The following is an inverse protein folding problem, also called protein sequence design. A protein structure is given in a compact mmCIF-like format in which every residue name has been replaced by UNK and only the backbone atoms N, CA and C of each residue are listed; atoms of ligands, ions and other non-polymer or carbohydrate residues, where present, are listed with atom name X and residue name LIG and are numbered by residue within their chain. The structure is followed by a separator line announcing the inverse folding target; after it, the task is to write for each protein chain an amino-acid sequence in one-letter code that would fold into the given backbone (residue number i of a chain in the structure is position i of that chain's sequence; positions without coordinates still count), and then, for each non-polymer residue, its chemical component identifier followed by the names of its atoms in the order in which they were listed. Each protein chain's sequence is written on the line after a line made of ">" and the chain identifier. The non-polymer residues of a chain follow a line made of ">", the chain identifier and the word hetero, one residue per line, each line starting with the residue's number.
data_IF_282185733825
#
_entry.id   IF_282185733825
#
_cell.length_a   1.000
_cell.length_b   1.000
_cell.length_c   1.000
_cell.angle_alpha   90.00
_cell.angle_beta   90.00
_cell.angle_gamma   90.00
#
_symmetry.space_group_name_H-M   'P 1'
#
loop_
_entity.id
_entity.type
_entity.pdbx_description
1 polymer ?
#
# COMPACT_ATOMS: atom_id res chain seq x y z
N UNK A 1 -24.00 -25.14 2.81
CA UNK A 1 -22.84 -26.07 1.37
C UNK A 1 -22.77 -25.20 0.32
N UNK A 2 -24.11 -24.57 -0.41
CA UNK A 2 -23.69 -23.57 -1.81
C UNK A 2 -22.90 -22.49 -1.53
N UNK A 3 -23.23 -21.69 -0.52
CA UNK A 3 -22.12 -20.28 0.24
C UNK A 3 -20.69 -20.94 0.19
N UNK A 4 -20.17 -21.95 0.75
CA UNK A 4 -19.13 -22.58 0.87
C UNK A 4 -18.68 -22.48 -0.41
N UNK A 5 -19.37 -23.06 -1.15
CA UNK A 5 -18.51 -23.63 -3.31
C UNK A 5 -18.59 -22.33 -3.71
N UNK A 6 -19.14 -21.15 -3.15
CA UNK A 6 -19.12 -19.90 -4.02
C UNK A 6 -17.91 -19.36 -3.92
N UNK A 7 -17.47 -19.19 -2.70
CA UNK A 7 -16.31 -18.69 -1.81
C UNK A 7 -14.78 -19.18 -2.52
N UNK A 8 -14.96 -20.34 -2.43
CA UNK A 8 -14.01 -21.46 -3.22
C UNK A 8 -13.35 -20.99 -4.88
N UNK A 9 -14.86 -20.78 -5.70
CA UNK A 9 -14.93 -20.52 -6.86
C UNK A 9 -14.28 -19.14 -7.07
N UNK A 10 -14.17 -18.14 -6.07
CA UNK A 10 -14.05 -16.52 -6.17
C UNK A 10 -12.64 -16.56 -5.58
N UNK A 11 -11.72 -17.34 -4.53
CA UNK A 11 -10.93 -17.74 -4.49
C UNK A 11 -10.12 -18.36 -5.27
N UNK A 12 -10.54 -19.13 -6.31
CA UNK A 12 -9.76 -19.42 -7.39
C UNK A 12 -9.26 -18.67 -8.24
N UNK A 13 -10.06 -17.61 -8.58
CA UNK A 13 -10.04 -16.57 -9.76
C UNK A 13 -9.10 -15.47 -9.60
N UNK A 14 -8.68 -14.95 -7.84
CA UNK A 14 -8.57 -14.01 -7.43
C UNK A 14 -6.34 -14.41 -7.17
N UNK A 15 -6.68 -16.19 -7.37
CA UNK A 15 -5.02 -16.45 -7.45
C UNK A 15 -4.85 -16.82 -8.44
N UNK A 16 -5.78 -17.54 -9.53
CA UNK A 16 -5.43 -17.48 -10.91
C UNK A 16 -4.58 -16.38 -11.71
N UNK A 17 -5.31 -15.20 -11.42
CA UNK A 17 -4.80 -14.06 -12.11
C UNK A 17 -3.38 -13.65 -10.96
N UNK A 18 -3.38 -13.71 -10.16
CA UNK A 18 -1.68 -13.59 -9.33
C UNK A 18 -0.93 -14.53 -10.07
N UNK A 19 -1.42 -15.91 -10.29
CA UNK A 19 -0.42 -16.79 -10.61
C UNK A 19 0.56 -17.02 -12.07
N UNK A 20 -0.42 -16.13 -13.00
CA UNK A 20 -0.18 -15.67 -14.15
C UNK A 20 0.90 -14.91 -14.28
N UNK A 21 0.92 -13.75 -13.20
CA UNK A 21 1.93 -12.85 -13.25
C UNK A 21 3.33 -13.50 -12.95
N UNK A 22 3.48 -14.38 -12.01
CA UNK A 22 4.81 -15.00 -11.67
C UNK A 22 5.62 -15.70 -12.91
N UNK A 23 4.69 -16.19 -13.93
CA UNK A 23 4.97 -17.07 -15.75
C UNK A 23 5.74 -16.12 -15.87
N UNK A 24 5.84 -14.90 -16.17
CA UNK A 24 6.29 -14.21 -16.71
C UNK A 24 7.91 -13.35 -16.63
N UNK A 25 8.21 -13.68 -16.00
CA UNK A 25 9.12 -13.28 -15.25
C UNK A 25 10.54 -14.44 -15.07
N UNK A 26 10.44 -15.68 -15.49
CA UNK A 26 11.08 -16.29 -15.47
C UNK A 26 11.67 -17.52 -16.56
N UNK A 27 11.91 -17.14 -17.28
CA UNK A 27 13.31 -18.07 -18.63
C UNK A 27 13.66 -17.24 -19.38
N UNK A 28 15.33 -17.24 -19.47
CA UNK A 28 16.23 -17.47 -20.25
C UNK A 28 17.80 -16.93 -19.55
N UNK A 29 18.52 -18.56 -19.27
CA UNK A 29 19.45 -18.92 -19.35
C UNK A 29 19.57 -19.90 -19.90
N UNK A 30 20.53 -19.76 -21.60
CA UNK A 30 21.66 -20.36 -22.24
C UNK A 30 22.79 -19.95 -23.41
N UNK A 31 23.42 -20.07 -22.97
CA UNK A 31 24.67 -19.47 -24.34
C UNK A 31 25.79 -18.53 -24.01
N UNK A 32 26.81 -19.69 -23.08
CA UNK A 32 27.87 -19.02 -23.45
C UNK A 32 29.12 -18.30 -24.85
N UNK A 33 28.76 -17.19 -24.55
CA UNK A 33 29.42 -16.26 -25.74
C UNK A 33 30.77 -14.99 -25.22
N UNK A 34 31.95 -15.19 -25.13
CA UNK A 34 33.03 -14.13 -24.81
C UNK A 34 32.50 -13.01 -25.61
N UNK A 35 32.56 -11.51 -25.33
CA UNK A 35 32.69 -10.32 -25.58
C UNK A 35 33.86 -9.84 -26.17
N UNK A 36 34.42 -9.46 -27.69
CA UNK A 36 35.61 -8.91 -28.31
C UNK A 36 35.26 -7.68 -27.73
N UNK A 37 36.16 -6.77 -27.02
CA UNK A 37 36.25 -5.61 -26.96
C UNK A 37 36.07 -4.62 -28.08
N UNK A 38 35.28 -3.53 -28.14
CA UNK A 38 35.86 -2.89 -29.37
C UNK A 38 36.72 -1.56 -28.63
N UNK A 39 37.63 -1.10 -29.53
CA UNK A 39 38.57 -0.02 -29.56
C UNK A 39 38.11 1.55 -29.53
N UNK A 40 38.28 2.34 -28.56
CA UNK A 40 38.91 3.82 -28.68
C UNK A 40 37.60 4.24 -29.13
N UNK A 41 37.18 5.46 -27.71
CA UNK A 41 36.56 6.59 -27.19
C UNK A 41 37.26 7.81 -27.17
N UNK A 42 37.17 8.93 -28.01
CA UNK A 42 38.35 9.84 -27.93
C UNK A 42 37.95 10.92 -26.15
N UNK A 43 38.94 11.40 -26.29
CA UNK A 43 39.04 11.82 -24.69
C UNK A 43 38.05 13.38 -24.92
N UNK A 44 37.17 13.47 -23.78
CA UNK A 44 36.87 14.84 -23.82
C UNK A 44 37.28 16.15 -23.42
N UNK A 45 37.39 17.49 -23.47
CA UNK A 45 38.13 18.44 -23.91
C UNK A 45 37.91 19.16 -22.25
N UNK A 46 39.29 19.47 -21.77
CA UNK A 46 39.57 20.04 -20.76
C UNK A 46 38.97 21.17 -20.48
N UNK A 47 38.43 22.03 -19.80
CA UNK A 47 38.34 23.30 -19.55
C UNK A 47 36.67 23.54 -18.62
N UNK A 48 37.28 23.34 -17.50
CA UNK A 48 36.02 24.41 -16.63
C UNK A 48 36.47 24.91 -16.20
N UNK A 49 35.93 26.22 -15.12
CA UNK A 49 36.58 27.26 -14.31
C UNK A 49 36.20 26.30 -12.96
N UNK A 50 37.51 26.74 -11.96
CA UNK A 50 37.19 26.94 -10.78
C UNK A 50 36.26 27.72 -9.61
N UNK A 51 34.91 27.27 -9.39
CA UNK A 51 34.44 27.49 -8.66
C UNK A 51 34.83 28.45 -7.33
N UNK A 52 34.81 29.57 -7.15
CA UNK A 52 35.25 30.07 -5.69
C UNK A 52 34.65 29.51 -4.61
N UNK A 53 35.32 29.11 -3.24
CA UNK A 53 34.49 28.56 -2.18
C UNK A 53 34.03 29.77 -1.18
N UNK A 54 32.58 30.12 -1.62
CA UNK A 54 32.23 31.25 -1.40
C UNK A 54 30.85 30.90 0.28
N UNK A 55 31.22 31.49 0.96
CA UNK A 55 29.90 31.05 2.52
C UNK A 55 28.37 30.51 2.49
N UNK A 56 28.43 30.19 3.19
CA UNK A 56 26.80 28.91 3.91
C UNK A 56 25.85 29.79 3.33
N UNK A 57 24.74 29.04 3.05
CA UNK A 57 23.67 29.74 2.57
C UNK A 57 22.51 30.43 4.69
N UNK A 58 22.06 30.90 4.21
CA UNK A 58 21.67 30.98 6.13
C UNK A 58 20.77 30.71 6.41
N UNK A 59 20.99 30.06 7.13
CA UNK A 59 20.04 28.77 8.19
C UNK A 59 18.37 29.70 8.07
N UNK A 60 17.25 29.48 7.65
CA UNK A 60 16.34 29.65 7.47
C UNK A 60 15.57 29.24 6.53
N UNK A 61 15.49 27.94 6.38
CA UNK A 61 13.98 27.29 5.98
C UNK A 61 13.27 27.39 7.14
N UNK A 62 11.95 28.17 6.65
CA UNK A 62 10.63 28.09 7.58
C UNK A 62 9.93 26.69 6.69
N UNK A 63 9.84 25.66 7.41
CA UNK A 63 8.68 24.25 7.65
C UNK A 63 7.78 25.20 6.67
N UNK A 64 7.93 24.98 5.66
CA UNK A 64 6.21 24.53 4.44
C UNK A 64 5.46 23.66 5.56
N UNK A 65 4.45 24.02 6.48
CA UNK A 65 3.22 23.53 6.86
C UNK A 65 2.79 22.66 6.22
N UNK A 66 2.81 21.13 5.62
CA UNK A 66 1.87 20.21 4.72
C UNK A 66 0.50 21.19 4.50
N UNK A 67 -0.25 21.57 3.97
CA UNK A 67 -1.57 21.78 3.88
C UNK A 67 -2.46 20.64 4.36
N UNK A 68 -2.74 21.66 5.55
CA UNK A 68 -3.78 20.51 6.33
C UNK A 68 -4.79 20.62 5.60
N UNK A 69 -5.28 18.91 5.32
CA UNK A 69 -7.15 18.78 4.48
C UNK A 69 -8.21 19.32 5.40
N UNK A 70 -8.80 19.88 4.57
CA UNK A 70 -9.83 20.73 4.91
C UNK A 70 -11.23 19.45 4.77
N UNK A 71 -12.11 19.42 5.88
CA UNK A 71 -12.92 19.00 5.74
C UNK A 71 -14.77 19.32 4.98
N UNK A 72 -14.46 18.48 3.67
CA UNK A 72 -15.10 18.80 2.95
C UNK A 72 -17.12 18.48 3.44
N UNK A 73 -17.97 18.05 2.23
CA UNK A 73 -19.17 17.78 2.31
C UNK A 73 -19.27 16.30 2.93
N UNK A 74 -20.07 15.71 3.96
CA UNK A 74 -20.09 14.50 4.28
C UNK A 74 -20.64 13.21 3.39
N UNK A 75 -20.60 12.29 3.28
CA UNK A 75 -21.08 11.04 2.12
C UNK A 75 -22.17 10.95 3.43
N UNK A 76 -23.41 10.97 2.45
CA UNK A 76 -24.52 10.42 2.77
C UNK A 76 -25.20 9.14 1.96
N UNK A 77 -25.06 8.16 2.99
CA UNK A 77 -25.44 6.33 2.42
C UNK A 77 -26.08 5.99 3.56
N UNK A 78 -26.88 4.41 1.85
CA UNK A 78 -27.48 4.05 3.41
C UNK A 78 -27.27 3.01 4.17
N UNK A 79 -27.17 3.19 5.42
CA UNK A 79 -27.21 2.22 6.76
C UNK A 79 -26.85 0.83 6.11
N UNK A 80 -26.10 0.43 6.54
CA UNK A 80 -25.14 -0.93 6.41
C UNK A 80 -25.35 -1.62 5.23
N UNK A 81 -25.44 -0.71 3.98
CA UNK A 81 -25.40 -0.99 3.00
C UNK A 81 -24.06 -0.34 2.10
N UNK A 82 -23.60 -1.21 1.23
CA UNK A 82 -22.39 -0.83 0.21
C UNK A 82 -22.94 0.33 -0.93
N UNK A 83 -22.31 1.18 -0.83
CA UNK A 83 -22.56 2.40 -1.89
C UNK A 83 -21.30 2.49 -2.12
N UNK A 84 -21.51 3.03 -3.63
CA UNK A 84 -20.20 4.18 -4.21
C UNK A 84 -20.23 4.95 -4.21
N UNK A 85 -19.16 5.68 -3.91
CA UNK A 85 -19.08 6.97 -4.48
C UNK A 85 -17.80 7.83 -4.87
N UNK A 86 -18.74 8.39 -5.79
CA UNK A 86 -17.64 9.66 -6.96
C UNK A 86 -16.84 10.38 -5.98
N UNK A 87 -15.50 10.52 -6.59
CA UNK A 87 -14.41 11.56 -5.65
C UNK A 87 -14.28 12.15 -6.72
N UNK A 88 -14.71 13.91 -6.92
CA UNK A 88 -14.36 14.99 -7.81
C UNK A 88 -12.71 14.85 -8.14
N UNK A 89 -12.23 14.68 -8.59
CA UNK A 89 -10.80 14.60 -9.45
C UNK A 89 -10.33 13.68 -8.66
N UNK A 90 -10.29 12.46 -8.61
CA UNK A 90 -9.47 11.21 -8.57
C UNK A 90 -9.30 10.59 -9.19
N UNK A 91 -8.42 9.99 -9.53
CA UNK A 91 -8.13 9.53 -11.12
C UNK A 91 -7.48 8.39 -10.89
N UNK A 92 -7.60 6.95 -11.88
CA UNK A 92 -7.06 5.79 -11.80
C UNK A 92 -5.72 5.90 -12.87
N UNK A 93 -5.13 5.12 -13.19
CA UNK A 93 -3.77 5.04 -14.06
C UNK A 93 -3.95 5.51 -15.30
N UNK A 94 -5.12 5.10 -15.80
CA UNK A 94 -5.28 5.61 -17.05
C UNK A 94 -6.05 6.54 -17.26
N UNK A 95 -6.23 7.67 -16.03
CA UNK A 95 -7.19 8.80 -16.60
C UNK A 95 -8.51 8.90 -16.00
N UNK A 96 -9.00 7.70 -16.00
CA UNK A 96 -10.36 7.20 -16.22
C UNK A 96 -10.75 7.80 -14.05
N UNK A 97 -11.86 8.61 -14.38
CA UNK A 97 -12.14 8.89 -12.58
C UNK A 97 -12.43 7.77 -11.89
N UNK A 98 -12.34 8.03 -10.32
CA UNK A 98 -12.75 6.74 -9.54
C UNK A 98 -13.43 7.56 -8.08
N UNK A 99 -13.54 6.60 -7.19
CA UNK A 99 -14.01 6.87 -6.02
C UNK A 99 -13.90 6.09 -5.02
N UNK A 100 -14.48 5.58 -3.44
CA UNK A 100 -14.57 4.99 -2.59
C UNK A 100 -16.06 4.34 -2.67
N UNK A 101 -16.02 2.92 -2.18
CA UNK A 101 -16.98 2.11 -1.20
C UNK A 101 -17.35 2.87 -0.14
N UNK A 102 -18.34 2.92 0.70
CA UNK A 102 -18.48 2.71 2.01
C UNK A 102 -20.06 2.32 2.39
N UNK A 103 -19.53 1.36 3.69
CA UNK A 103 -20.87 0.89 4.70
C UNK A 103 -21.01 1.71 5.64
N UNK A 104 -21.70 2.11 5.80
CA UNK A 104 -22.13 3.10 7.03
C UNK A 104 -22.55 2.60 8.36
N UNK A 105 -22.68 2.96 9.09
CA UNK A 105 -23.70 3.02 10.76
C UNK A 105 -23.79 3.89 11.56
N UNK A 106 -24.52 4.00 11.81
CA UNK A 106 -25.21 5.24 13.23
C UNK A 106 -24.59 4.29 14.65
N UNK A 107 -24.26 2.78 14.55
CA UNK A 107 -24.30 2.37 16.02
C UNK A 107 -23.01 3.03 16.48
N UNK A 108 -21.77 3.39 15.63
CA UNK A 108 -20.28 3.47 16.19
C UNK A 108 -19.77 5.18 15.33
N UNK A 109 -19.02 5.20 16.10
CA UNK A 109 -18.36 6.91 15.38
C UNK A 109 -17.07 6.29 14.86
N UNK A 110 -16.63 4.72 15.21
CA UNK A 110 -14.84 4.48 14.71
C UNK A 110 -15.05 3.81 13.50
N UNK A 111 -13.70 4.01 12.60
CA UNK A 111 -14.06 3.47 11.23
C UNK A 111 -12.33 2.91 10.93
N UNK A 112 -13.26 1.98 9.79
CA UNK A 112 -12.13 1.45 9.27
C UNK A 112 -12.20 1.91 7.64
N UNK A 113 -10.70 2.02 7.24
CA UNK A 113 -10.63 2.55 6.52
C UNK A 113 -9.45 1.00 5.53
N UNK A 114 -10.39 0.48 4.49
CA UNK A 114 -9.40 -0.55 3.99
C UNK A 114 -8.82 -0.17 2.27
N UNK A 115 -7.79 -0.25 2.30
CA UNK A 115 -6.98 -0.02 0.77
C UNK A 115 -7.27 -1.31 0.65
N UNK A 116 -7.25 -1.22 -0.73
CA UNK A 116 -7.33 -2.53 -1.87
C UNK A 116 -5.80 -3.00 -2.44
N UNK A 117 -5.56 -4.48 -2.59
CA UNK A 117 -4.29 -4.82 -3.12
C UNK A 117 -4.52 -4.71 -4.43
N UNK A 118 -3.32 -5.02 -5.08
CA UNK A 118 -3.47 -5.02 -6.56
C UNK A 118 -2.00 -4.95 -7.42
N UNK A 119 -1.15 -5.45 -6.60
CA UNK A 119 0.76 -5.37 -7.43
C UNK A 119 0.92 -3.48 -7.24
N UNK A 120 2.26 -3.18 -8.15
CA UNK A 120 2.44 -2.27 -8.05
C UNK A 120 3.27 -2.25 -9.77
N UNK A 121 3.13 -0.72 -10.48
CA UNK A 121 3.86 -0.78 -11.74
C UNK A 121 4.59 0.40 -11.88
N UNK A 122 6.04 0.77 -12.76
CA UNK A 122 7.10 1.97 -12.02
C UNK A 122 7.33 1.50 -14.13
N UNK A 123 7.32 0.87 -14.74
CA UNK A 123 7.77 1.00 -16.24
C UNK A 123 6.75 0.99 -17.60
N UNK A 124 7.31 1.14 -18.80
CA UNK A 124 6.37 0.59 -19.73
C UNK A 124 5.76 -0.86 -19.54
N UNK A 125 6.62 -1.70 -19.58
CA UNK A 125 6.32 -3.03 -19.62
C UNK A 125 6.30 -3.34 -18.66
N UNK A 126 5.88 -2.95 -17.07
CA UNK A 126 5.10 -3.06 -16.01
C UNK A 126 4.00 -2.60 -15.80
N UNK A 127 3.58 -1.32 -16.28
CA UNK A 127 2.37 -0.86 -17.07
C UNK A 127 0.97 -1.02 -17.57
N UNK A 128 2.23 -0.79 -19.20
CA UNK A 128 1.71 -1.20 -20.34
C UNK A 128 1.94 -2.10 -21.08
N UNK A 129 2.43 -3.50 -20.91
CA UNK A 129 2.67 -4.14 -21.10
C UNK A 129 2.37 -5.81 -21.59
N UNK A 130 1.66 -6.57 -21.67
CA UNK A 130 0.98 -7.35 -22.25
C UNK A 130 0.08 -8.35 -20.81
N UNK A 131 1.29 -8.27 -20.21
CA UNK A 131 0.94 -8.58 -18.31
C UNK A 131 0.75 -7.73 -17.75
N UNK A 132 0.34 -6.52 -17.15
CA UNK A 132 0.29 -5.57 -16.20
C UNK A 132 0.78 -5.70 -14.80
N UNK A 133 1.59 -5.54 -14.14
CA UNK A 133 2.24 -5.85 -12.65
C UNK A 133 1.28 -5.52 -11.54
N UNK A 134 0.24 -4.35 -12.39
CA UNK A 134 -0.60 -3.77 -11.46
C UNK A 134 -2.33 -4.19 -11.70
N UNK A 135 -3.20 -4.27 -10.76
CA UNK A 135 -4.31 -3.95 -11.11
C UNK A 135 -5.16 -3.11 -11.96
N UNK A 136 -6.28 -2.52 -12.48
CA UNK A 136 -7.22 -1.61 -12.96
C UNK A 136 -6.03 -0.62 -13.86
N UNK A 137 -5.24 -1.17 -13.67
CA UNK A 137 -4.19 0.12 -14.68
C UNK A 137 -4.66 0.78 -16.21
N UNK A 138 -4.87 -0.19 -16.67
CA UNK A 138 -5.54 -0.21 -18.33
C UNK A 138 -7.17 -0.08 -18.34
N UNK A 139 -7.73 -0.43 -17.17
CA UNK A 139 -9.47 -0.51 -17.06
C UNK A 139 -9.98 0.36 -16.37
N UNK A 140 -9.33 1.25 -15.60
CA UNK A 140 -9.82 2.37 -14.20
C UNK A 140 -10.57 1.50 -13.36
N UNK A 141 -10.95 1.88 -12.50
CA UNK A 141 -12.29 1.33 -11.36
C UNK A 141 -12.90 2.29 -10.95
N UNK A 142 -14.50 2.30 -11.30
CA UNK A 142 -15.72 2.61 -11.04
C UNK A 142 -16.63 1.59 -10.66
N UNK A 143 -18.31 2.88 -10.26
CA UNK A 143 -18.91 1.84 -9.55
C UNK A 143 -19.62 0.02 -10.18
N UNK A 144 -19.04 -0.06 -11.70
CA UNK A 144 -19.04 -1.35 -12.26
C UNK A 144 -18.57 -2.17 -12.05
N UNK A 145 -16.88 -1.87 -11.19
CA UNK A 145 -16.22 -2.70 -10.79
C UNK A 145 -16.36 -3.13 -9.49
N UNK A 146 -16.78 -1.89 -8.45
CA UNK A 146 -16.95 -2.24 -7.44
C UNK A 146 -17.88 -2.83 -7.41
N UNK A 147 -19.21 -2.28 -8.04
CA UNK A 147 -20.65 -3.28 -7.67
C UNK A 147 -20.06 -5.18 -7.83
N UNK A 148 -19.12 -5.42 -8.77
CA UNK A 148 -18.81 -6.89 -8.98
C UNK A 148 -17.67 -7.24 -8.22
N UNK A 149 -16.66 -6.45 -7.49
CA UNK A 149 -15.74 -7.00 -6.86
C UNK A 149 -15.47 -8.15 -5.92
N UNK A 150 -14.76 -8.93 -6.11
CA UNK A 150 -15.08 -10.18 -5.67
C UNK A 150 -13.97 -10.18 -4.75
N UNK A 151 -12.82 -9.09 -4.25
CA UNK A 151 -12.66 -8.67 -2.94
C UNK A 151 -13.24 -8.07 -1.82
N UNK A 152 -14.53 -7.89 -1.77
CA UNK A 152 -15.52 -7.01 -0.86
C UNK A 152 -15.30 -7.96 -0.52
N UNK A 153 -16.44 -9.40 -0.40
CA UNK A 153 -16.60 -10.22 0.44
C UNK A 153 -15.57 -10.61 0.89
N UNK A 154 -14.99 -11.10 -0.16
CA UNK A 154 -13.25 -11.65 0.37
C UNK A 154 -13.03 -11.73 1.64
N UNK A 155 -12.51 -10.44 1.58
CA UNK A 155 -11.77 -9.94 2.97
C UNK A 155 -12.41 -10.13 4.35
N UNK A 156 -12.02 -10.49 5.20
CA UNK A 156 -12.62 -10.81 6.70
C UNK A 156 -12.80 -9.63 6.97
N UNK A 157 -12.20 -8.43 7.22
CA UNK A 157 -12.14 -7.13 7.88
C UNK A 157 -13.95 -6.23 7.40
N UNK A 158 -14.26 -6.66 6.23
CA UNK A 158 -14.75 -6.08 5.28
C UNK A 158 -16.95 -7.01 5.20
N UNK A 159 -16.19 -7.93 6.09
CA UNK A 159 -17.65 -9.41 5.51
C UNK A 159 -18.06 -8.89 7.34
N UNK A 160 -19.46 -7.99 7.73
CA UNK A 160 -20.15 -7.93 8.55
C UNK A 160 -20.88 -9.18 8.84
N UNK A 161 -20.92 -10.05 8.23
CA UNK A 161 -21.86 -11.78 8.23
C UNK A 161 -21.15 -12.08 8.93
N UNK A 162 -19.69 -11.92 9.40
CA UNK A 162 -18.39 -12.95 10.09
C UNK A 162 -18.63 -12.44 11.72
N UNK A 163 -19.51 -12.98 12.32
CA UNK A 163 -19.61 -12.56 14.18
C UNK A 163 -17.85 -12.66 14.88
N UNK A 164 -16.79 -13.17 14.50
CA UNK A 164 -15.60 -12.71 14.64
C UNK A 164 -15.10 -11.19 14.20
N UNK A 165 -15.69 -10.74 13.28
CA UNK A 165 -15.01 -9.69 12.93
C UNK A 165 -14.95 -8.75 13.62
N UNK A 166 -14.18 -7.65 13.87
CA UNK A 166 -14.01 -6.62 15.27
C UNK A 166 -14.75 -5.33 14.83
N UNK A 167 -15.08 -5.32 12.82
CA UNK A 167 -15.74 -3.87 12.51
C UNK A 167 -16.99 -4.37 11.72
N UNK A 168 -17.72 -5.34 12.23
CA UNK A 168 -19.02 -5.83 11.91
C UNK A 168 -19.69 -4.16 12.15
N UNK A 169 -19.46 -3.71 13.50
CA UNK A 169 -20.05 -2.57 13.38
C UNK A 169 -20.43 -1.53 13.65
N UNK A 170 -18.88 -1.01 13.01
CA UNK A 170 -17.83 0.03 12.38
C UNK A 170 -18.13 0.62 10.91
N UNK A 171 -17.78 1.84 10.84
CA UNK A 171 -17.90 2.71 9.38
C UNK A 171 -17.10 1.74 8.90
N UNK A 172 -17.15 1.40 7.48
CA UNK A 172 -16.37 1.09 6.77
C UNK A 172 -16.22 1.38 5.56
N UNK A 173 -14.82 2.09 5.27
CA UNK A 173 -14.77 2.59 3.84
C UNK A 173 -13.86 1.63 3.00
N UNK A 174 -13.93 1.36 1.74
CA UNK A 174 -13.62 0.71 0.92
C UNK A 174 -12.49 1.74 0.18
N UNK A 175 -11.41 1.74 -0.29
CA UNK A 175 -10.42 2.58 -1.60
C UNK A 175 -9.93 1.12 -2.50
N UNK A 176 -10.19 1.34 -3.12
CA UNK A 176 -10.13 0.16 -4.34
C UNK A 176 -8.88 0.90 -5.39
N UNK A 177 -8.08 0.14 -5.72
CA UNK A 177 -6.92 0.42 -6.41
C UNK A 177 -6.87 0.18 -7.92
N UNK A 178 -6.28 0.90 -8.55
CA UNK A 178 -5.91 1.84 -9.57
C UNK A 178 -4.96 2.38 -10.07
N UNK A 179 -3.78 2.80 -9.11
CA UNK A 179 -3.08 3.80 -9.63
C UNK A 179 -1.80 2.86 -9.87
N UNK A 180 -1.67 1.72 -9.70
CA UNK A 180 -0.41 1.22 -9.73
C UNK A 180 0.97 1.83 -9.06
N UNK A 181 0.75 2.42 -7.69
CA UNK A 181 1.53 3.48 -7.01
C UNK A 181 1.94 2.93 -5.62
N UNK A 182 1.06 2.11 -4.87
CA UNK A 182 0.85 1.37 -3.62
C UNK A 182 0.34 2.95 -2.81
N UNK A 183 -0.51 3.48 -3.08
CA UNK A 183 -0.98 4.81 -2.86
C UNK A 183 -0.22 6.26 -2.76
N UNK A 184 0.93 6.05 -3.42
CA UNK A 184 2.27 6.54 -2.75
C UNK A 184 2.29 7.87 -3.56
N UNK A 185 2.09 8.02 -4.91
CA UNK A 185 1.78 8.44 -6.21
C UNK A 185 1.56 9.43 -6.14
N UNK A 186 1.96 10.81 -6.56
CA UNK A 186 1.57 12.46 -7.31
C UNK A 186 2.25 12.85 -8.16
N UNK A 187 2.06 12.12 -9.15
CA UNK A 187 2.77 12.59 -10.82
C UNK A 187 2.07 11.66 -11.97
N UNK A 188 2.20 12.26 -13.05
CA UNK A 188 1.74 12.09 -14.73
C UNK A 188 3.17 11.41 -14.96
N UNK A 189 3.02 10.64 -15.84
CA UNK A 189 4.31 9.96 -16.18
C UNK A 189 3.91 9.73 -17.87
N UNK A 190 4.75 9.74 -18.92
CA UNK A 190 4.37 9.08 -19.99
C UNK A 190 5.31 7.74 -20.12
N UNK A 191 4.87 6.97 -20.60
CA UNK A 191 5.86 5.34 -20.95
C UNK A 191 5.66 5.39 -22.45
N UNK A 192 6.73 5.75 -23.07
CA UNK A 192 6.62 4.84 -24.51
C UNK A 192 6.41 3.59 -24.59
N UNK A 193 5.77 2.40 -24.75
CA UNK A 193 5.31 1.22 -25.38
C UNK A 193 5.57 0.53 -26.35
N UNK A 194 6.16 0.00 -27.33
CA UNK A 194 6.00 -0.31 -28.59
C UNK A 194 6.01 0.84 -29.48
N UNK A 195 6.42 2.17 -29.74
CA UNK A 195 5.92 2.74 -30.34
C UNK A 195 5.22 3.85 -30.15
N UNK A 196 4.47 3.43 -28.91
CA UNK A 196 2.92 4.59 -28.30
C UNK A 196 2.91 5.14 -27.03
N UNK A 197 2.74 6.03 -26.88
CA UNK A 197 3.01 7.01 -25.96
C UNK A 197 1.88 7.21 -24.79
N UNK A 198 1.36 6.61 -23.90
CA UNK A 198 1.14 6.08 -22.93
C UNK A 198 0.69 7.15 -21.22
N UNK A 199 0.36 7.49 -21.29
CA UNK A 199 -0.11 9.14 -20.28
C UNK A 199 -0.06 7.80 -18.94
N UNK A 200 0.69 8.06 -17.29
CA UNK A 200 0.08 7.11 -16.47
C UNK A 200 -0.16 7.90 -15.41
N UNK A 201 -1.30 8.35 -14.62
CA UNK A 201 -1.88 9.07 -13.40
C UNK A 201 -1.16 8.73 -12.73
N UNK A 202 -0.46 8.26 -11.81
CA UNK A 202 0.24 7.75 -10.71
C UNK A 202 -0.18 8.45 -9.58
N UNK A 203 -1.38 8.94 -9.35
CA UNK A 203 -2.30 9.35 -8.50
C UNK A 203 -2.82 8.90 -7.25
N UNK A 204 -2.22 8.14 -6.29
CA UNK A 204 -2.80 7.22 -5.30
C UNK A 204 -2.55 8.18 -3.87
N UNK A 205 -1.76 8.61 -3.79
CA UNK A 205 -1.52 9.97 -2.94
C UNK A 205 -2.37 11.10 -2.94
N UNK A 206 -2.38 11.38 -4.06
CA UNK A 206 -3.22 12.70 -4.19
C UNK A 206 -4.49 12.47 -4.41
N UNK A 207 -5.11 11.15 -4.58
CA UNK A 207 -6.91 10.72 -4.77
C UNK A 207 -6.82 10.64 -2.95
N UNK A 208 -5.89 9.92 -2.13
CA UNK A 208 -6.13 9.78 -0.44
C UNK A 208 -6.28 11.10 0.20
N UNK A 209 -5.30 11.99 -0.53
CA UNK A 209 -5.91 13.57 -0.08
C UNK A 209 -7.60 14.19 -0.32
N UNK A 210 -7.98 13.48 -1.55
CA UNK A 210 -9.12 14.07 -1.85
C UNK A 210 -10.10 12.98 -1.25
N UNK A 211 -9.50 11.80 -1.07
CA UNK A 211 -10.57 10.92 -0.07
C UNK A 211 -10.73 11.44 1.31
N UNK A 212 -9.71 11.84 2.11
CA UNK A 212 -9.65 12.33 3.23
C UNK A 212 -10.25 13.83 3.12
N UNK A 213 -10.71 14.52 2.47
CA UNK A 213 -11.34 15.66 2.91
C UNK A 213 -12.66 15.01 3.35
N UNK A 214 -13.52 14.24 2.18
CA UNK A 214 -14.66 13.69 1.89
C UNK A 214 -15.09 13.00 3.84
N UNK A 215 -14.10 12.32 4.30
CA UNK A 215 -13.57 11.57 5.07
C UNK A 215 -13.58 12.02 6.43
N UNK A 216 -13.33 13.17 6.95
CA UNK A 216 -13.16 13.97 7.91
C UNK A 216 -14.94 15.33 8.13
N UNK A 217 -14.96 15.38 6.86
CA UNK A 217 -16.55 16.04 6.98
C UNK A 217 -17.62 14.67 7.46
N UNK A 218 -17.32 13.41 7.26
CA UNK A 218 -18.15 12.47 7.37
C UNK A 218 -17.80 11.74 8.66
N UNK A 219 -16.93 11.76 9.31
CA UNK A 219 -16.64 11.12 10.76
C UNK A 219 -15.69 12.51 11.87
N UNK A 220 -16.79 13.45 11.79
CA UNK A 220 -16.29 14.64 12.70
C UNK A 220 -15.91 14.20 13.81
N UNK A 221 -16.64 12.99 14.53
CA UNK A 221 -16.68 12.75 16.03
C UNK A 221 -15.38 11.59 16.15
N UNK A 222 -15.37 10.71 14.80
CA UNK A 222 -14.02 9.60 15.32
C UNK A 222 -12.97 10.31 16.24
N UNK A 223 -12.99 9.28 17.06
CA UNK A 223 -11.66 8.90 18.20
C UNK A 223 -10.81 7.75 18.09
N UNK A 224 -11.06 6.99 17.01
CA UNK A 224 -10.20 5.44 16.43
C UNK A 224 -10.51 5.42 15.23
N UNK A 225 -9.88 5.55 14.27
CA UNK A 225 -9.11 5.18 13.15
C UNK A 225 -8.16 3.85 12.25
N UNK A 226 -8.68 2.95 12.12
CA UNK A 226 -7.90 1.89 11.80
C UNK A 226 -7.70 2.07 10.00
N UNK A 227 -6.98 2.53 9.58
CA UNK A 227 -5.90 2.22 8.47
C UNK A 227 -5.15 1.04 8.50
N UNK A 228 -6.06 0.11 7.69
CA UNK A 228 -5.78 -1.32 7.45
C UNK A 228 -5.27 -1.05 5.35
N UNK A 229 -5.07 -2.53 5.00
CA UNK A 229 -4.71 -2.60 3.39
C UNK A 229 -4.20 -3.58 3.44
N UNK A 230 -4.24 -4.89 2.07
CA UNK A 230 -3.62 -5.84 2.10
C UNK A 230 -2.42 -5.69 0.56
N UNK A 231 -1.18 -6.18 1.12
CA UNK A 231 -0.56 -6.17 -0.89
C UNK A 231 -0.31 -4.53 -1.22
N UNK A 232 -0.15 -4.18 -2.27
CA UNK A 232 -0.41 -2.99 -2.36
C UNK A 232 -1.09 -2.00 -1.43
N UNK A 233 -1.93 -2.33 -0.87
CA UNK A 233 -2.77 -1.60 0.27
C UNK A 233 -1.87 -1.86 1.32
N UNK A 234 -1.68 -2.92 1.80
CA UNK A 234 -0.50 -2.58 3.06
C UNK A 234 0.76 -1.66 3.38
N UNK A 235 1.21 -1.86 1.71
CA UNK A 235 1.94 -0.58 1.75
C UNK A 235 1.71 0.86 2.06
N UNK A 236 0.85 0.68 0.78
CA UNK A 236 -0.33 2.18 1.24
C UNK A 236 -0.41 2.76 2.17
N UNK A 237 -1.29 1.51 3.26
CA UNK A 237 -1.49 1.84 4.55
C UNK A 237 -0.28 2.70 5.33
N UNK A 238 0.77 2.21 5.49
CA UNK A 238 1.70 2.67 5.93
C UNK A 238 2.50 3.77 5.68
N UNK A 239 2.30 4.07 3.88
CA UNK A 239 2.67 4.89 3.32
C UNK A 239 2.17 6.08 3.86
N UNK A 240 0.82 6.14 3.67
CA UNK A 240 0.15 7.16 3.87
C UNK A 240 -0.54 7.43 5.45
N UNK A 241 -0.11 6.21 6.44
CA UNK A 241 -0.48 6.53 7.90
C UNK A 241 -0.05 8.21 8.39
N UNK A 242 1.17 8.87 8.53
CA UNK A 242 1.09 10.01 8.61
C UNK A 242 -0.09 11.24 8.20
N UNK A 243 -0.83 10.84 6.90
CA UNK A 243 -1.07 11.68 6.08
C UNK A 243 -2.70 11.27 6.53
N UNK A 244 -3.31 10.09 7.11
CA UNK A 244 -4.30 10.04 8.00
C UNK A 244 -4.22 10.70 9.69
N UNK A 245 -3.00 10.59 10.02
CA UNK A 245 -3.04 11.02 11.43
C UNK A 245 -3.07 12.35 11.79
N UNK A 246 -1.84 12.73 10.53
CA UNK A 246 -2.13 14.45 10.87
C UNK A 246 -3.57 14.98 10.37
N UNK A 247 -4.25 14.26 9.44
CA UNK A 247 -5.86 15.10 9.19
C UNK A 247 -6.91 14.68 10.24
N UNK A 248 -7.02 13.49 10.87
CA UNK A 248 -7.20 12.83 12.01
C UNK A 248 -6.66 13.27 13.57
N UNK A 249 -6.72 14.53 13.90
CA UNK A 249 -6.03 14.93 14.74
C UNK A 249 -6.83 14.68 15.92
N UNK A 250 -7.82 14.59 16.40
CA UNK A 250 -8.50 14.04 17.14
C UNK A 250 -8.53 12.31 17.49
N UNK A 251 -8.25 11.96 16.54
CA UNK A 251 -8.10 10.39 16.13
C UNK A 251 -6.57 9.47 16.54
N UNK A 252 -6.95 8.48 16.91
CA UNK A 252 -5.55 7.61 17.34
C UNK A 252 -6.14 6.85 15.94
N UNK A 253 -5.29 6.94 14.82
CA UNK A 253 -4.73 5.65 13.59
C UNK A 253 -4.10 4.35 14.19
N UNK A 254 -4.93 3.62 13.68
CA UNK A 254 -4.21 2.78 13.94
C UNK A 254 -3.62 1.45 12.44
N UNK A 255 -2.64 1.26 12.27
CA UNK A 255 -2.48 0.18 11.15
C UNK A 255 -2.47 -0.86 11.31
N UNK A 256 -3.15 -1.78 10.32
CA UNK A 256 -3.48 -2.83 9.59
C UNK A 256 -3.00 -3.33 8.26
N UNK A 257 -1.53 -3.84 8.05
CA UNK A 257 -0.64 -4.08 7.02
C UNK A 257 -1.01 -5.12 7.23
N UNK A 258 -1.35 -6.03 6.16
CA UNK A 258 -1.40 -7.71 5.90
C UNK A 258 -0.56 -7.64 4.16
N UNK A 259 0.06 -8.23 4.50
CA UNK A 259 1.10 -8.55 2.80
C UNK A 259 1.84 -7.17 2.45
N UNK A 260 2.08 -6.36 2.97
CA UNK A 260 2.62 -4.86 2.97
C UNK A 260 4.26 -4.84 3.37
N UNK A 261 4.95 -6.03 3.77
CA UNK A 261 5.96 -6.25 4.91
C UNK A 261 7.06 -5.15 4.02
N UNK A 262 7.51 -3.95 5.65
CA UNK A 262 8.62 -3.01 5.18
C UNK A 262 9.70 -3.64 5.13
N UNK A 263 9.92 -4.44 4.18
CA UNK A 263 11.24 -5.03 3.59
C UNK A 263 12.22 -3.79 2.73
N UNK A 264 13.35 -3.89 2.51
CA UNK A 264 13.79 -3.31 1.86
C UNK A 264 14.22 -3.52 0.47
N UNK A 265 13.76 -2.95 -0.79
CA UNK A 265 14.14 -3.19 -1.74
C UNK A 265 15.23 -2.87 -2.33
N UNK A 266 16.16 -3.79 -3.09
CA UNK A 266 17.57 -3.21 -3.86
C UNK A 266 17.67 -1.26 -4.10
N UNK A 267 18.39 -0.79 -3.29
CA UNK A 267 18.11 1.11 -3.68
C UNK A 267 18.20 1.16 -4.64
N UNK A 268 18.68 0.64 -5.80
CA UNK A 268 18.53 1.73 -7.10
C UNK A 268 16.70 1.40 -7.13
N UNK A 269 15.94 0.12 -7.22
CA UNK A 269 14.68 0.04 -7.19
C UNK A 269 13.69 1.30 -6.57
N UNK A 270 14.25 0.86 -5.18
CA UNK A 270 13.15 2.08 -4.40
C UNK A 270 13.37 3.07 -4.85
N UNK A 271 14.65 4.34 -5.30
CA UNK A 271 14.60 5.58 -5.59
C UNK A 271 14.26 5.43 -7.63
N UNK A 272 13.90 4.12 -8.09
CA UNK A 272 13.39 4.39 -9.21
C UNK A 272 11.53 4.67 -8.82
N UNK A 273 11.26 3.70 -8.17
CA UNK A 273 10.03 3.70 -7.88
C UNK A 273 9.65 5.25 -7.08
N UNK A 274 9.83 5.92 -5.91
CA UNK A 274 10.18 7.48 -5.24
C UNK A 274 9.98 8.01 -6.59
N UNK A 275 11.02 8.09 -7.68
CA UNK A 275 10.83 9.16 -8.69
C UNK A 275 10.13 9.16 -9.63
N UNK A 276 9.33 7.37 -9.93
CA UNK A 276 8.56 7.24 -11.23
C UNK A 276 7.49 7.67 -10.35
N UNK A 277 6.63 7.72 -9.02
CA UNK A 277 5.52 7.79 -8.64
C UNK A 277 5.51 9.27 -7.82
N UNK A 278 6.60 9.46 -7.49
CA UNK A 278 6.89 11.44 -7.20
C UNK A 278 6.25 11.21 -5.69
N UNK A 279 7.12 9.96 -5.20
CA UNK A 279 6.38 9.75 -3.44
C UNK A 279 6.88 10.58 -2.67
N UNK A 280 5.51 11.04 -1.94
CA UNK A 280 6.39 12.17 -1.09
C UNK A 280 6.40 11.55 0.29
N UNK A 281 7.79 12.14 0.72
CA UNK A 281 8.43 11.66 1.79
C UNK A 281 8.32 12.66 3.03
N UNK A 282 7.97 12.08 4.48
CA UNK A 282 7.99 13.23 5.40
C UNK A 282 9.03 14.02 5.74
N UNK A 283 8.73 15.44 5.45
CA UNK A 283 9.82 16.26 5.27
C UNK A 283 10.94 15.98 6.35
N UNK A 284 10.42 15.56 7.81
CA UNK A 284 11.33 15.51 9.04
C UNK A 284 12.31 14.06 8.64
N UNK A 285 11.63 12.97 8.09
CA UNK A 285 12.25 11.89 8.03
C UNK A 285 13.73 11.77 7.67
N UNK A 286 14.42 11.71 7.53
CA UNK A 286 15.91 11.62 7.11
C UNK A 286 16.05 10.25 6.59
N UNK A 287 15.83 9.25 7.15
CA UNK A 287 15.84 8.37 6.19
C UNK A 287 15.00 7.66 5.94
N UNK A 288 13.88 7.84 5.59
CA UNK A 288 12.58 7.25 4.68
C UNK A 288 12.77 7.37 3.15
N UNK A 289 14.31 7.71 2.71
CA UNK A 289 14.94 7.99 1.41
C UNK A 289 15.27 6.65 1.41
N UNK A 290 15.91 5.76 2.69
CA UNK A 290 16.55 4.57 2.41
C UNK A 290 16.11 3.48 2.03
N UNK A 291 14.44 3.26 2.59
CA UNK A 291 13.68 2.24 2.17
C UNK A 291 12.40 2.02 3.16
N UNK A 292 11.29 1.00 2.66
CA UNK A 292 10.16 1.29 3.39
C UNK A 292 9.89 0.96 4.77
N UNK A 293 11.13 0.42 5.63
CA UNK A 293 11.47 -0.16 6.76
C UNK A 293 11.50 1.37 7.75
N UNK A 294 12.75 1.88 6.98
CA UNK A 294 12.37 3.42 7.61
C UNK A 294 11.23 4.32 7.84
N UNK A 295 10.44 4.10 7.01
CA UNK A 295 9.16 5.02 6.86
C UNK A 295 8.65 3.88 8.44
N UNK A 296 8.16 3.21 8.69
CA UNK A 296 7.68 2.40 9.38
C UNK A 296 8.01 2.77 10.82
N UNK A 297 9.64 2.86 11.16
CA UNK A 297 10.04 3.31 12.53
C UNK A 297 10.11 4.22 12.33
N UNK A 298 10.37 5.69 11.29
CA UNK A 298 9.99 6.61 11.96
C UNK A 298 8.43 6.73 12.10
N UNK A 299 7.44 6.44 12.12
CA UNK A 299 5.71 6.85 12.38
C UNK A 299 5.92 5.71 13.70
N UNK A 300 6.55 4.77 13.92
CA UNK A 300 6.59 4.67 15.42
C UNK A 300 7.23 5.04 16.35
N UNK A 301 8.09 5.69 15.74
CA UNK A 301 9.06 6.39 16.98
C UNK A 301 7.89 7.53 17.36
N UNK A 302 7.23 8.77 16.02
CA UNK A 302 7.24 10.00 15.71
C UNK A 302 5.22 9.44 16.66
N UNK A 303 4.74 8.14 16.54
CA UNK A 303 3.43 7.61 17.27
C UNK A 303 3.49 6.79 18.10
N UNK A 304 4.44 6.93 19.35
CA UNK A 304 4.57 5.85 20.28
C UNK A 304 2.94 5.11 21.22
N UNK A 305 1.96 5.95 20.57
CA UNK A 305 0.75 5.32 21.35
C UNK A 305 -0.20 4.85 19.89
N UNK A 306 0.28 4.75 18.92
CA UNK A 306 -0.15 4.12 17.91
C UNK A 306 -0.21 2.65 17.93
N UNK A 307 -1.05 1.65 16.93
CA UNK A 307 -0.86 0.46 16.91
C UNK A 307 0.03 -0.26 15.49
N UNK A 308 0.45 -0.87 15.15
CA UNK A 308 1.34 -0.72 14.06
C UNK A 308 1.63 -2.80 14.26
N UNK A 309 -0.33 -3.29 13.26
CA UNK A 309 0.16 -4.67 12.89
C UNK A 309 0.50 -5.23 11.50
N UNK A 310 1.41 -5.95 11.62
CA UNK A 310 1.83 -6.04 10.16
C UNK A 310 1.04 -7.83 10.27
N UNK A 311 0.92 -8.59 9.09
CA UNK A 311 0.65 -9.53 8.94
C UNK A 311 1.34 -10.24 7.43
N UNK A 312 1.80 -11.06 7.99
CA UNK A 312 2.51 -11.56 7.05
C UNK A 312 2.57 -13.48 6.36
N UNK A 313 2.88 -14.16 5.66
CA UNK A 313 3.33 -15.25 5.50
C UNK A 313 4.83 -15.46 5.36
N UNK A 314 5.41 -16.38 5.74
CA UNK A 314 6.53 -16.53 5.90
C UNK A 314 7.18 -16.50 4.86
N UNK A 315 6.82 -16.83 3.82
CA UNK A 315 7.49 -17.13 2.26
C UNK A 315 5.74 -16.23 1.15
N UNK A 316 6.24 -15.29 1.77
CA UNK A 316 5.20 -14.92 0.21
C UNK A 316 5.99 -14.68 -1.08
N UNK A 317 4.59 -15.37 -1.57
CA UNK A 317 5.12 -15.65 -3.09
C UNK A 317 4.77 -14.88 -3.91
N UNK A 318 4.21 -13.91 -3.98
CA UNK A 318 3.86 -11.96 -4.37
C UNK A 318 5.00 -11.37 -4.23
N UNK A 319 5.59 -10.96 -3.15
CA UNK A 319 6.03 -9.92 -2.43
C UNK A 319 8.01 -9.93 -3.02
N UNK A 320 8.28 -11.39 -2.62
CA UNK A 320 9.30 -12.02 -3.02
C UNK A 320 9.99 -11.28 -4.36
N UNK A 321 9.26 -11.86 -5.44
CA UNK A 321 9.60 -11.27 -7.10
C UNK A 321 9.45 -9.85 -7.04
N UNK A 322 8.29 -8.77 -6.40
CA UNK A 322 8.36 -7.77 -6.51
C UNK A 322 9.55 -7.17 -6.14
N UNK A 323 10.15 -7.72 -5.10
CA UNK A 323 11.40 -7.36 -4.65
C UNK A 323 12.74 -7.83 -5.34
N UNK A 324 12.48 -8.70 -5.81
CA UNK A 324 13.46 -9.44 -6.77
C UNK A 324 14.09 -9.91 -5.55
N UNK A 325 13.45 -10.87 -4.70
CA UNK A 325 14.23 -11.99 -3.98
C UNK A 325 13.89 -13.35 -4.34
N UNK A 326 14.67 -14.14 -4.20
CA UNK A 326 13.88 -15.78 -4.09
C UNK A 326 13.09 -16.14 -2.90
N UNK A 327 12.32 -17.13 -2.47
CA UNK A 327 11.65 -16.71 -1.57
C UNK A 327 12.48 -17.32 -0.32
N UNK A 328 13.90 -17.88 0.06
CA UNK A 328 14.26 -18.45 1.18
C UNK A 328 15.22 -16.86 1.63
N UNK A 329 15.27 -16.01 0.68
CA UNK A 329 15.97 -14.52 0.90
C UNK A 329 14.70 -13.79 1.37
N UNK A 330 13.55 -13.72 0.46
CA UNK A 330 12.71 -13.24 1.65
C UNK A 330 12.03 -13.67 2.91
N UNK A 331 12.35 -15.03 3.10
CA UNK A 331 11.70 -15.39 4.26
C UNK A 331 13.44 -14.71 5.25
N UNK A 332 14.84 -14.76 4.76
CA UNK A 332 15.61 -14.49 5.83
C UNK A 332 15.22 -12.74 5.96
N UNK A 333 14.87 -11.87 5.08
CA UNK A 333 14.92 -10.59 5.33
C UNK A 333 13.89 -10.26 5.93
N UNK A 334 12.61 -11.24 5.59
CA UNK A 334 11.40 -10.86 6.79
C UNK A 334 12.00 -11.14 7.89
N UNK A 335 12.67 -12.22 8.38
CA UNK A 335 13.28 -12.51 9.68
C UNK A 335 14.14 -11.45 10.38
N UNK A 336 14.83 -11.05 9.54
CA UNK A 336 15.82 -9.75 10.04
C UNK A 336 14.80 -9.06 10.30
N UNK A 337 14.00 -8.49 9.62
CA UNK A 337 12.85 -7.47 10.05
C UNK A 337 12.15 -7.50 10.68
N UNK A 338 11.68 -8.45 11.64
CA UNK A 338 10.74 -9.04 12.60
C UNK A 338 11.68 -9.01 13.74
N UNK A 339 13.24 -9.49 14.00
CA UNK A 339 14.00 -9.28 15.01
C UNK A 339 14.07 -7.54 15.24
N UNK A 340 14.16 -6.73 14.13
CA UNK A 340 14.59 -5.13 14.44
C UNK A 340 12.62 -5.36 14.84
N UNK A 341 11.56 -5.44 14.23
CA UNK A 341 10.60 -4.92 14.72
C UNK A 341 10.21 -5.13 16.24
N UNK A 342 10.56 -6.98 16.95
CA UNK A 342 10.79 -6.60 18.30
C UNK A 342 11.50 -5.82 19.34
N UNK A 343 12.91 -5.57 18.42
CA UNK A 343 13.73 -4.98 19.47
C UNK A 343 13.37 -3.14 19.75
N UNK A 344 12.80 -2.37 18.46
CA UNK A 344 13.52 -1.26 18.29
C UNK A 344 12.18 -0.17 18.83
N UNK A 345 10.81 -1.02 19.00
CA UNK A 345 9.66 0.05 19.74
C UNK A 345 8.51 -1.01 20.39
N UNK A 346 7.60 -0.99 21.11
CA UNK A 346 6.74 -1.48 21.84
C UNK A 346 5.21 -1.20 21.11
N UNK A 347 5.32 -1.02 19.76
CA UNK A 347 3.60 -0.06 19.55
C UNK A 347 3.34 -0.93 18.27
N UNK A 348 3.94 -2.22 18.03
CA UNK A 348 3.99 -3.23 16.66
C UNK A 348 4.44 -3.91 17.22
N UNK A 349 3.55 -5.04 16.34
CA UNK A 349 3.27 -6.30 16.69
C UNK A 349 2.72 -7.32 15.39
N UNK A 350 3.01 -8.77 14.80
CA UNK A 350 3.28 -8.95 14.04
C UNK A 350 2.53 -10.40 14.30
N UNK A 351 1.82 -10.72 13.01
CA UNK A 351 1.10 -12.31 12.86
C UNK A 351 1.65 -13.28 11.68
N UNK A 352 3.04 -14.15 11.83
CA UNK A 352 3.60 -14.59 10.54
C UNK A 352 2.40 -15.89 10.54
N UNK A 353 2.31 -16.20 9.17
CA UNK A 353 1.57 -17.59 8.58
C UNK A 353 2.64 -18.57 8.20
N UNK A 354 2.21 -19.58 8.55
CA UNK A 354 3.18 -20.39 8.06
C UNK A 354 3.17 -20.99 6.81
N UNK A 355 3.78 -20.90 5.96
CA UNK A 355 3.99 -21.56 4.74
C UNK A 355 4.12 -20.68 3.14
N UNK A 356 3.63 -21.16 2.48
CA UNK A 356 3.99 -20.05 1.19
C UNK A 356 2.55 -20.04 0.21
N UNK A 357 2.71 -17.90 0.87
CA UNK A 357 1.01 -17.77 0.17
C UNK A 357 1.09 -16.36 0.30
N UNK A 358 0.07 -15.90 0.18
CA UNK A 358 -0.19 -13.97 -0.09
C UNK A 358 -1.62 -13.87 0.83
N UNK A 359 -1.30 -12.11 1.76
CA UNK A 359 -2.84 -12.32 1.56
C UNK A 359 -3.44 -13.07 3.12
N UNK A 360 -3.08 -12.67 4.15
CA UNK A 360 -3.66 -13.65 5.28
C UNK A 360 -5.12 -13.01 5.64
N UNK A 361 -6.15 -12.32 5.25
CA UNK A 361 -7.21 -11.64 5.93
C UNK A 361 -8.11 -12.20 4.71
N UNK A 362 -7.67 -12.79 3.64
CA UNK A 362 -8.66 -13.36 2.44
C UNK A 362 -9.21 -15.26 3.55
N UNK A 363 -8.39 -15.46 3.62
CA UNK A 363 -8.95 -16.51 4.65
C UNK A 363 -8.06 -16.76 6.28
N UNK A 364 -8.39 -16.14 6.78
CA UNK A 364 -8.06 -16.20 8.10
C UNK A 364 -7.97 -16.81 8.80
N UNK A 365 -7.25 -17.58 9.70
CA UNK A 365 -7.33 -18.44 10.62
C UNK A 365 -8.09 -18.43 12.25
N UNK A 366 -8.25 -18.77 12.74
CA UNK A 366 -8.85 -18.64 14.25
C UNK A 366 -8.26 -17.81 14.89
N UNK A 367 -7.13 -17.63 15.02
CA UNK A 367 -5.75 -17.46 15.88
C UNK A 367 -5.21 -15.70 15.24
N UNK A 368 -5.12 -15.96 13.98
CA UNK A 368 -5.46 -14.54 12.97
C UNK A 368 -6.09 -13.77 13.65
N UNK A 369 -7.72 -14.28 13.60
CA UNK A 369 -8.98 -13.40 13.70
C UNK A 369 -8.87 -13.08 15.58
N UNK A 370 -8.46 -14.06 16.15
CA UNK A 370 -8.27 -13.41 17.83
C UNK A 370 -7.38 -12.05 18.02
N UNK A 371 -6.00 -12.44 16.89
CA UNK A 371 -4.97 -11.40 17.42
C UNK A 371 -5.36 -10.14 16.75
N UNK A 372 -6.31 -10.53 15.71
CA UNK A 372 -6.70 -8.61 15.16
C UNK A 372 -7.75 -8.36 16.24
N UNK A 373 -8.58 -8.88 16.95
CA UNK A 373 -9.62 -8.71 17.44
C UNK A 373 -8.62 -8.19 18.54
N UNK A 374 -7.82 -8.74 19.09
CA UNK A 374 -7.37 -8.14 20.59
C UNK A 374 -6.24 -6.60 20.19
N UNK A 375 -5.51 -6.55 18.73
CA UNK A 375 -5.30 -5.39 18.48
C UNK A 375 -6.15 -4.12 18.47
N UNK A 376 -7.66 -4.43 17.91
CA UNK A 376 -9.18 -3.35 17.88
C UNK A 376 -9.69 -3.29 19.02
N UNK A 377 -9.71 -4.30 19.83
CA UNK A 377 -9.98 -4.09 21.28
C UNK A 377 -9.03 -3.14 22.43
N UNK A 378 -7.61 -3.09 21.99
CA UNK A 378 -6.85 -2.32 22.65
C UNK A 378 -6.55 -3.46 23.66
N UNK A 379 -6.20 -4.58 23.65
CA UNK A 379 -6.05 -5.28 24.70
C UNK A 379 -4.42 -5.53 24.91
N UNK A 380 -3.77 -5.32 26.46
CA UNK A 380 -2.61 -5.57 26.44
C UNK A 380 -1.89 -6.82 26.16
N UNK A 381 -3.42 -8.38 26.02
CA UNK A 381 -2.55 -9.18 25.45
C UNK A 381 -2.50 -9.29 23.68
N UNK A 382 -1.78 -8.25 23.41
CA UNK A 382 -1.65 -8.89 21.95
C UNK A 382 0.09 -8.14 21.49
N UNK A 383 0.22 -9.94 21.10
CA UNK A 383 1.78 -10.11 21.19
C UNK A 383 2.38 -10.27 19.63
N UNK A 384 3.53 -10.61 19.31
CA UNK A 384 4.02 -10.59 18.47
C UNK A 384 3.64 -12.00 17.86
N UNK A 385 3.53 -12.64 16.82
CA UNK A 385 3.97 -14.64 16.68
C UNK A 385 4.37 -14.86 15.43
N UNK A 386 5.48 -15.58 15.83
CA UNK A 386 5.74 -16.45 14.86
C UNK A 386 5.26 -18.10 14.60
N UNK A 387 5.66 -18.41 13.06
CA UNK A 387 5.57 -20.15 13.57
C UNK A 387 6.58 -21.05 14.26
#
# INVERSE_FOLDING_TARGET
>A
MLVTQSRHNALASVFAGLALMVSACGMSSSGEGAPVAPAGAPAPPSGAPTADPGTPPPAGATGTSTPSVVAGAPIVAPERTWTWVDIAGATCADGSPTGIGVNLTKDSDDVLVFLEGGGACWDAASCWGPAPTAFNVLTGYGKTQFDTDPQIPAIYLLDRSDSDNPFRDKNIVYVPYCTGDSFSGDKVTTFNYLGVDHETHFSGHKNINLYLSRLLGTFPKTTRLWLAGDSAGGFGASFNFGTFQEAFTKARVDVIDDSGQPIDPDPAKWAQWRSVWNMQLPADCADCAKGPSAFVDYYRAKYPTNRFGLISFDYDVIIAPFMSLSLTQFHDELTSMLDHFDTSFTNGHYFVLPGASHVGLVTPTTELKTWVKAMVSGSTNWDSVRP
#
